data_IF_499410684776
#
_entry.id   IF_499410684776
#
_cell.length_a   1.000
_cell.length_b   1.000
_cell.length_c   1.000
_cell.angle_alpha   90.00
_cell.angle_beta   90.00
_cell.angle_gamma   90.00
#
_symmetry.space_group_name_H-M   'P 1'
#
loop_
_entity.id
_entity.type
_entity.pdbx_description
1 polymer ?
#
# COMPACT_ATOMS: atom_id res chain seq x y z
N UNK A 1 -0.92 29.55 -14.91
CA UNK A 1 -0.68 28.29 -15.58
C UNK A 1 -2.20 27.81 -14.28
N UNK A 2 -2.96 27.52 -15.60
CA UNK A 2 -4.48 27.14 -14.49
C UNK A 2 -4.52 25.61 -14.43
N UNK A 3 -4.42 25.55 -13.16
CA UNK A 3 -4.33 23.51 -13.05
C UNK A 3 -5.62 23.20 -13.86
N UNK A 4 -6.14 22.46 -14.57
CA UNK A 4 -6.84 21.97 -14.79
C UNK A 4 -7.80 21.30 -14.05
N UNK A 5 -8.50 21.80 -13.43
CA UNK A 5 -9.79 20.96 -12.53
C UNK A 5 -10.42 19.74 -13.94
N UNK A 6 -9.87 19.23 -13.66
CA UNK A 6 -10.49 17.61 -14.43
C UNK A 6 -11.16 16.89 -13.72
N UNK A 7 -12.72 17.43 -13.73
CA UNK A 7 -13.37 16.98 -13.41
C UNK A 7 -13.05 15.14 -12.93
N UNK A 8 -13.67 14.96 -11.90
CA UNK A 8 -12.97 13.69 -11.51
C UNK A 8 -13.59 12.53 -12.21
N UNK A 9 -14.60 12.29 -13.12
CA UNK A 9 -14.98 11.76 -14.23
C UNK A 9 -14.38 11.41 -15.74
N UNK A 10 -13.59 12.92 -15.96
CA UNK A 10 -13.08 12.86 -16.96
C UNK A 10 -11.64 12.30 -17.10
N UNK A 11 -11.02 12.11 -15.69
CA UNK A 11 -9.93 11.44 -15.25
C UNK A 11 -10.19 9.77 -15.61
N UNK A 12 -11.17 9.58 -15.21
CA UNK A 12 -11.81 7.71 -15.85
C UNK A 12 -12.29 7.63 -16.90
N UNK A 13 -12.49 8.84 -17.42
CA UNK A 13 -12.74 8.51 -19.08
C UNK A 13 -11.85 8.27 -19.97
N UNK A 14 -10.72 9.15 -19.61
CA UNK A 14 -9.06 9.21 -20.18
C UNK A 14 -8.31 8.27 -20.16
N UNK A 15 -8.29 7.34 -18.75
CA UNK A 15 -7.77 6.56 -18.19
C UNK A 15 -8.74 5.13 -19.06
N UNK A 16 -9.70 5.39 -18.88
CA UNK A 16 -10.66 3.74 -19.86
C UNK A 16 -10.09 3.80 -21.15
N UNK A 17 -10.24 5.13 -22.55
CA UNK A 17 -10.09 5.38 -23.28
C UNK A 17 -8.40 4.91 -23.50
N UNK A 18 -7.36 4.69 -23.02
CA UNK A 18 -6.24 4.46 -22.66
C UNK A 18 -6.37 2.99 -22.70
N UNK A 19 -6.41 2.37 -21.98
CA UNK A 19 -6.62 0.96 -21.48
C UNK A 19 -7.08 0.56 -22.69
N UNK A 20 -8.13 0.77 -22.98
CA UNK A 20 -9.45 0.20 -24.52
C UNK A 20 -8.29 0.31 -25.36
N UNK A 21 -7.18 1.36 -25.63
CA UNK A 21 -6.56 1.30 -26.91
C UNK A 21 -5.21 0.55 -26.61
N UNK A 22 -4.99 -0.62 -25.78
CA UNK A 22 -3.83 -0.89 -25.71
C UNK A 22 -2.73 -0.29 -25.13
N UNK A 23 -3.06 0.92 -24.16
CA UNK A 23 -1.51 1.83 -23.75
C UNK A 23 -0.77 0.65 -23.40
N UNK A 24 0.07 1.38 -23.03
CA UNK A 24 1.67 0.36 -22.54
C UNK A 24 1.54 1.02 -20.75
N UNK A 25 1.07 0.38 -20.09
CA UNK A 25 0.97 0.61 -18.62
C UNK A 25 2.21 0.04 -18.20
N UNK A 26 3.27 -0.71 -18.63
CA UNK A 26 4.54 -0.77 -17.98
C UNK A 26 5.29 0.23 -17.90
N UNK A 27 5.64 1.39 -18.73
CA UNK A 27 6.25 2.61 -18.93
C UNK A 27 6.52 3.60 -18.14
N UNK A 28 8.18 3.80 -18.07
CA UNK A 28 8.26 4.58 -16.51
C UNK A 28 8.47 5.61 -17.03
N UNK A 29 8.72 6.71 -16.26
CA UNK A 29 9.30 8.26 -16.72
C UNK A 29 10.32 8.13 -16.62
N UNK A 30 11.18 9.64 -16.69
CA UNK A 30 12.58 9.53 -16.21
C UNK A 30 13.27 9.69 -14.83
N UNK A 31 12.22 9.39 -14.25
CA UNK A 31 12.45 8.94 -12.32
C UNK A 31 12.42 7.46 -12.05
N UNK A 32 11.87 6.64 -13.38
CA UNK A 32 11.41 5.56 -12.70
C UNK A 32 9.93 5.14 -12.18
N UNK A 33 9.39 6.43 -12.42
CA UNK A 33 7.74 6.61 -11.92
C UNK A 33 7.33 5.47 -12.33
N UNK A 34 6.11 4.71 -12.16
CA UNK A 34 5.43 3.66 -12.86
C UNK A 34 3.56 4.70 -12.96
N UNK A 35 3.02 4.27 -13.61
CA UNK A 35 1.47 5.51 -13.66
C UNK A 35 0.85 5.12 -11.89
N UNK A 36 1.28 4.14 -11.18
CA UNK A 36 0.87 4.00 -9.54
C UNK A 36 1.37 4.96 -8.75
N UNK A 37 2.77 5.34 -9.22
CA UNK A 37 3.86 6.37 -8.29
C UNK A 37 2.74 7.73 -8.77
N UNK A 38 3.05 7.78 -10.21
CA UNK A 38 2.16 9.23 -10.11
C UNK A 38 0.90 9.35 -9.78
N UNK A 39 -0.53 8.10 -9.34
CA UNK A 39 -1.12 8.45 -9.26
C UNK A 39 -1.36 8.23 -7.56
N UNK A 40 -0.31 7.65 -6.99
CA UNK A 40 -0.13 7.85 -5.24
C UNK A 40 0.26 9.73 -5.04
N UNK A 41 0.78 10.02 -6.05
CA UNK A 41 1.82 11.45 -5.77
C UNK A 41 0.53 12.13 -6.09
N UNK A 42 -0.46 12.17 -7.42
CA UNK A 42 -1.02 13.30 -7.48
C UNK A 42 -2.37 13.46 -6.24
N UNK A 43 -1.91 13.81 -5.03
CA UNK A 43 -2.89 13.95 -3.57
C UNK A 43 -3.82 15.00 -3.99
N UNK A 44 -3.96 15.77 -4.91
CA UNK A 44 -5.29 16.92 -5.38
C UNK A 44 -6.22 15.93 -6.00
N UNK A 45 -6.08 15.27 -6.63
CA UNK A 45 -7.28 14.10 -6.98
C UNK A 45 -8.42 13.47 -6.35
N UNK A 46 -9.19 13.62 -5.99
CA UNK A 46 -10.32 12.88 -5.50
C UNK A 46 -9.91 11.83 -5.14
N UNK A 47 -10.41 10.92 -3.76
CA UNK A 47 -9.34 9.88 -3.42
C UNK A 47 -10.12 8.59 -3.80
N UNK A 48 -11.59 8.60 -4.39
CA UNK A 48 -12.38 7.38 -4.58
C UNK A 48 -12.16 7.76 -6.24
N UNK A 49 -11.80 8.76 -6.92
CA UNK A 49 -11.25 8.28 -8.24
C UNK A 49 -9.48 7.73 -8.36
N UNK A 50 -8.78 8.41 -7.62
CA UNK A 50 -7.53 7.37 -7.26
C UNK A 50 -7.72 6.05 -6.90
N UNK A 51 -8.63 5.83 -6.00
CA UNK A 51 -8.75 4.48 -5.74
C UNK A 51 -9.08 3.67 -7.24
N UNK A 52 -10.28 3.82 -7.68
CA UNK A 52 -10.32 3.31 -8.88
C UNK A 52 -9.63 3.40 -10.24
N UNK A 53 -8.62 3.96 -10.28
CA UNK A 53 -7.75 4.41 -11.55
C UNK A 53 -6.63 3.04 -10.59
N UNK A 54 -6.42 3.01 -9.66
CA UNK A 54 -4.97 2.55 -8.93
C UNK A 54 -5.47 0.80 -8.86
N UNK A 55 -7.14 0.41 -9.01
CA UNK A 55 -7.47 -1.21 -9.10
C UNK A 55 -7.94 -0.99 -10.79
N UNK A 56 -7.82 -0.51 -11.82
CA UNK A 56 -8.01 -0.75 -12.69
C UNK A 56 -6.25 -0.91 -13.39
N UNK A 57 -5.23 -0.22 -12.69
CA UNK A 57 -4.02 -0.39 -13.36
C UNK A 57 -3.64 -1.84 -13.15
N UNK A 58 -3.78 -2.27 -11.86
CA UNK A 58 -3.47 -3.15 -10.99
C UNK A 58 -4.34 -4.75 -11.63
N UNK A 59 -5.45 -4.93 -12.04
CA UNK A 59 -6.02 -5.63 -12.50
C UNK A 59 -5.66 -6.05 -14.15
N UNK A 60 -5.21 -4.74 -14.84
CA UNK A 60 -4.37 -5.03 -16.11
C UNK A 60 -2.93 -5.18 -16.10
N UNK A 61 -2.63 -5.58 -14.69
CA UNK A 61 -1.45 -6.77 -14.29
C UNK A 61 -0.12 -5.32 -14.54
N UNK A 62 -0.55 -3.86 -14.04
CA UNK A 62 0.76 -3.32 -13.30
C UNK A 62 1.23 -3.85 -12.13
N UNK A 63 2.63 -4.24 -11.99
CA UNK A 63 3.14 -4.50 -10.71
C UNK A 63 3.00 -3.42 -9.72
N UNK A 64 2.64 -3.40 -8.63
CA UNK A 64 2.68 -2.62 -7.27
C UNK A 64 3.86 -2.32 -6.82
N UNK A 65 4.74 -3.73 -7.00
CA UNK A 65 6.22 -3.82 -6.28
C UNK A 65 7.31 -3.06 -6.90
N UNK A 66 7.32 -2.58 -8.22
CA UNK A 66 7.66 -1.44 -9.14
C UNK A 66 8.58 -0.75 -7.91
N UNK A 67 9.58 0.01 -7.64
CA UNK A 67 10.45 0.74 -7.31
C UNK A 67 11.45 2.22 -8.11
N UNK A 68 10.68 3.05 -7.84
CA UNK A 68 11.16 4.62 -8.33
C UNK A 68 12.86 4.43 -8.60
N UNK A 69 13.81 5.23 -9.13
CA UNK A 69 14.86 5.22 -9.38
C UNK A 69 15.68 5.68 -8.01
N UNK A 70 14.51 6.12 -6.90
CA UNK A 70 15.51 6.46 -5.55
C UNK A 70 14.59 5.03 -4.41
N UNK A 71 14.23 4.20 -4.87
CA UNK A 71 13.50 3.05 -4.07
C UNK A 71 12.64 2.92 -3.47
N UNK A 72 11.58 3.96 -3.79
CA UNK A 72 10.55 4.72 -3.37
C UNK A 72 9.27 3.37 -3.91
N UNK A 73 8.41 3.03 -3.60
CA UNK A 73 7.26 2.21 -4.02
C UNK A 73 6.10 3.00 -3.87
N UNK A 74 5.41 3.10 -4.68
CA UNK A 74 3.77 3.65 -4.69
C UNK A 74 3.52 3.99 -3.43
N UNK A 75 3.44 2.67 -2.50
CA UNK A 75 2.87 3.64 -1.29
C UNK A 75 3.44 4.23 -0.35
N UNK A 76 4.93 4.37 -0.38
CA UNK A 76 5.69 5.79 0.50
C UNK A 76 4.97 7.08 -0.25
N UNK A 77 4.90 7.37 -1.49
CA UNK A 77 3.83 8.45 -1.28
C UNK A 77 2.53 8.63 -1.29
N UNK A 78 1.79 7.95 -1.36
CA UNK A 78 0.81 7.50 -0.78
C UNK A 78 0.62 8.10 1.13
N UNK A 79 1.69 7.54 1.68
CA UNK A 79 2.01 7.48 2.90
C UNK A 79 2.67 9.07 3.49
N UNK A 80 3.20 9.37 2.54
CA UNK A 80 3.87 11.12 2.77
C UNK A 80 3.15 12.12 2.60
N UNK A 81 1.42 12.06 2.12
CA UNK A 81 0.75 12.70 1.75
C UNK A 81 -0.42 12.92 2.52
N UNK A 82 -0.65 11.60 2.60
CA UNK A 82 -1.62 11.28 3.92
C UNK A 82 -1.93 12.50 5.36
N UNK A 83 -0.57 11.93 5.87
CA UNK A 83 -0.27 13.05 6.80
C UNK A 83 -0.82 14.91 6.90
N UNK A 84 -0.62 15.09 5.78
CA UNK A 84 -0.71 16.01 5.26
C UNK A 84 -2.12 16.66 5.14
N UNK A 85 -2.64 15.76 4.78
CA UNK A 85 -4.76 16.15 4.26
C UNK A 85 -5.18 16.58 5.53
N UNK A 86 -5.69 17.82 5.83
CA UNK A 86 -6.59 18.07 6.48
C UNK A 86 -7.79 17.94 6.61
N UNK A 87 -7.92 16.96 7.46
CA UNK A 87 -9.45 16.56 8.23
C UNK A 87 -10.73 16.71 7.02
N UNK A 88 -10.51 16.62 5.94
CA UNK A 88 -11.93 16.70 5.18
C UNK A 88 -12.32 15.44 4.55
N UNK A 89 -11.92 14.34 4.95
CA UNK A 89 -12.16 13.13 4.30
C UNK A 89 -12.61 12.41 5.53
N UNK A 90 -13.71 11.65 5.18
CA UNK A 90 -14.13 10.08 6.45
C UNK A 90 -12.65 9.58 6.48
N UNK A 91 -12.41 9.19 7.50
CA UNK A 91 -10.93 8.25 8.04
C UNK A 91 -11.08 6.65 7.16
N UNK A 92 -12.16 6.04 6.73
CA UNK A 92 -12.25 4.87 6.10
C UNK A 92 -11.43 5.46 4.22
N UNK A 93 -11.90 6.42 4.07
CA UNK A 93 -12.04 6.79 2.73
C UNK A 93 -9.99 7.47 2.28
N UNK A 94 -9.25 7.45 3.28
CA UNK A 94 -7.95 7.79 3.40
C UNK A 94 -7.30 6.49 3.36
N UNK A 95 -7.64 5.44 4.11
CA UNK A 95 -7.36 4.18 4.04
C UNK A 95 -7.41 3.80 2.45
N UNK A 96 -8.53 4.13 1.59
CA UNK A 96 -8.55 3.20 0.40
C UNK A 96 -7.78 2.89 -0.48
N UNK A 97 -6.89 4.17 -0.75
CA UNK A 97 -5.89 3.64 -1.97
C UNK A 97 -4.99 2.75 -1.10
N UNK A 98 -3.99 2.68 0.30
CA UNK A 98 -3.29 2.04 0.70
C UNK A 98 -3.73 0.70 0.96
N UNK A 99 -5.34 0.19 0.92
CA UNK A 99 -5.65 -1.23 1.09
C UNK A 99 -5.81 -1.65 0.24
N UNK A 100 -6.29 -0.74 -1.53
CA UNK A 100 -5.80 -1.19 -2.69
C UNK A 100 -4.21 -1.41 -2.97
N UNK A 101 -3.53 -0.94 -2.78
CA UNK A 101 -2.16 -1.12 -2.80
C UNK A 101 -1.84 -2.49 -1.94
N UNK A 102 -2.18 -2.26 -0.72
CA UNK A 102 -1.79 -3.53 0.10
C UNK A 102 -2.53 -4.60 -0.63
N UNK A 103 -3.82 -4.73 -0.55
CA UNK A 103 -4.47 -6.17 -1.61
C UNK A 103 -3.94 -6.82 -3.00
N UNK A 104 -3.18 -5.24 -3.41
CA UNK A 104 -2.33 -5.72 -4.90
C UNK A 104 -0.96 -6.67 -4.54
N UNK A 105 -0.96 -6.66 -3.28
CA UNK A 105 0.83 -7.54 -2.95
C UNK A 105 1.44 -6.83 -2.21
N UNK A 106 1.57 -5.59 -2.15
CA UNK A 106 3.16 -4.65 -1.39
C UNK A 106 2.79 -5.23 -0.44
N UNK A 107 3.85 -5.82 0.12
CA UNK A 107 4.87 -6.48 1.39
C UNK A 107 5.66 -5.41 1.76
N UNK A 108 5.19 -4.77 2.58
CA UNK A 108 6.26 -4.12 3.68
C UNK A 108 7.72 -5.01 3.92
N UNK A 109 8.55 -5.11 2.66
CA UNK A 109 9.42 -5.78 2.40
C UNK A 109 10.53 -4.71 2.82
N UNK A 110 10.90 -5.19 4.29
CA UNK A 110 12.45 -4.07 4.62
C UNK A 110 13.62 -5.21 4.51
N UNK A 111 14.04 -5.60 3.23
CA UNK A 111 15.11 -6.40 2.71
C UNK A 111 15.91 -5.61 1.96
N UNK A 112 15.68 -4.58 0.98
CA UNK A 112 16.02 -3.19 0.26
C UNK A 112 16.03 -2.23 1.01
N UNK A 113 17.48 -1.87 1.29
CA UNK A 113 17.93 -0.52 2.37
C UNK A 113 17.16 0.61 1.80
N UNK A 114 17.05 1.07 0.64
CA UNK A 114 16.09 2.27 0.61
C UNK A 114 14.69 2.04 0.13
N UNK A 115 13.81 1.27 0.13
CA UNK A 115 12.63 0.73 0.26
C UNK A 115 12.98 0.45 2.00
N UNK A 116 13.72 -0.33 2.78
CA UNK A 116 13.18 0.16 4.20
C UNK A 116 13.85 1.73 4.32
N UNK A 117 14.87 2.03 4.10
CA UNK A 117 14.70 3.70 4.74
C UNK A 117 13.81 4.60 4.79
N UNK A 118 13.09 4.71 3.41
CA UNK A 118 11.29 5.58 3.32
C UNK A 118 10.66 4.77 3.67
N UNK A 119 10.44 3.88 3.52
CA UNK A 119 9.41 3.30 4.49
C UNK A 119 9.39 3.84 6.26
N UNK A 120 10.24 3.42 6.87
CA UNK A 120 10.82 3.92 7.85
C UNK A 120 10.23 5.48 8.53
N UNK A 121 11.20 5.95 7.36
CA UNK A 121 10.90 7.75 7.05
C UNK A 121 9.31 8.20 7.34
N UNK A 122 8.78 7.30 5.73
CA UNK A 122 7.15 7.84 5.80
C UNK A 122 6.70 7.61 7.26
N UNK A 123 6.70 6.15 7.58
CA UNK A 123 6.00 5.60 9.20
C UNK A 123 6.25 6.87 10.51
N UNK A 124 7.18 7.32 10.40
CA UNK A 124 8.02 8.30 11.48
C UNK A 124 7.90 9.32 11.32
N UNK A 125 6.67 9.84 9.99
CA UNK A 125 6.59 11.32 10.03
C UNK A 125 5.18 11.06 10.57
N UNK A 126 4.38 9.86 10.05
CA UNK A 126 3.19 9.71 10.44
C UNK A 126 2.55 10.20 11.73
N UNK A 127 1.87 10.17 12.22
CA UNK A 127 1.06 10.21 13.58
C UNK A 127 1.01 8.60 14.00
N UNK A 128 1.28 8.48 15.48
CA UNK A 128 1.08 7.36 16.43
C UNK A 128 0.15 6.44 15.74
N UNK A 129 -1.13 7.40 15.45
CA UNK A 129 -2.73 6.79 15.84
C UNK A 129 -2.96 5.96 14.19
N UNK A 130 -2.49 7.26 13.34
CA UNK A 130 -2.20 6.58 11.91
C UNK A 130 -1.49 5.12 11.82
N UNK A 131 -0.27 5.48 12.15
CA UNK A 131 1.05 4.03 12.41
C UNK A 131 -0.28 2.96 12.57
N UNK A 132 -1.03 2.65 13.79
CA UNK A 132 -1.21 1.66 14.26
C UNK A 132 -3.03 1.51 13.55
N UNK A 133 -3.49 2.22 13.06
CA UNK A 133 -4.46 2.13 11.70
C UNK A 133 -3.90 1.22 10.52
N UNK A 134 -2.86 1.76 10.43
CA UNK A 134 -2.19 1.09 8.82
C UNK A 134 -1.96 -0.16 8.86
N UNK A 135 -0.93 -0.21 10.25
CA UNK A 135 -0.60 -1.58 10.65
C UNK A 135 -1.86 -2.96 11.20
N UNK A 136 -3.24 -2.01 11.54
CA UNK A 136 -3.86 -2.95 11.48
C UNK A 136 -4.27 -3.78 10.40
N UNK A 137 -4.16 -2.49 9.13
CA UNK A 137 -4.98 -2.68 7.92
C UNK A 137 -4.04 -3.85 7.04
N UNK A 138 -2.37 -3.67 7.78
CA UNK A 138 -1.57 -4.02 6.88
C UNK A 138 -1.29 -5.21 7.45
N UNK A 139 -1.91 -5.84 8.96
CA UNK A 139 -1.73 -7.03 9.76
C UNK A 139 -1.68 -8.35 8.62
N UNK A 140 -2.24 -8.37 7.82
CA UNK A 140 -3.03 -9.79 7.18
C UNK A 140 -1.96 -10.03 6.26
N UNK A 141 -1.08 -8.98 5.42
CA UNK A 141 -0.07 -8.94 4.48
C UNK A 141 1.27 -8.87 5.25
N UNK A 142 1.58 -8.80 6.69
CA UNK A 142 2.98 -8.53 7.36
C UNK A 142 3.14 -9.71 7.63
N UNK A 143 5.17 -9.42 7.22
CA UNK A 143 5.65 -10.64 7.40
C UNK A 143 6.44 -10.46 9.00
N UNK A 144 6.25 -11.54 9.93
CA UNK A 144 6.75 -11.92 10.82
C UNK A 144 8.39 -11.44 10.89
N UNK A 145 9.21 -11.05 10.18
CA UNK A 145 10.57 -10.67 9.89
C UNK A 145 11.03 -9.05 10.10
N UNK A 146 9.40 -8.46 9.21
CA UNK A 146 9.31 -7.03 8.72
C UNK A 146 8.79 -6.96 10.21
N UNK A 147 7.90 -7.15 10.87
CA UNK A 147 6.82 -6.88 12.51
C UNK A 147 8.06 -6.57 13.25
N UNK A 148 9.24 -7.52 13.39
CA UNK A 148 10.62 -7.86 14.14
C UNK A 148 11.29 -6.37 13.83
N UNK A 149 11.77 -6.22 12.42
CA UNK A 149 12.64 -5.46 11.76
C UNK A 149 11.86 -3.66 12.55
N UNK A 150 10.79 -3.73 12.35
CA UNK A 150 9.67 -2.37 12.54
C UNK A 150 9.86 -2.20 14.15
N UNK A 151 9.62 -3.20 14.97
CA UNK A 151 9.51 -3.39 16.64
C UNK A 151 11.15 -2.73 16.89
N UNK A 152 12.19 -3.53 16.52
CA UNK A 152 13.27 -3.02 16.92
C UNK A 152 14.38 -1.27 16.84
N UNK A 153 13.43 -0.82 15.42
CA UNK A 153 13.56 0.16 14.94
C UNK A 153 12.52 1.43 16.24
N UNK A 154 11.42 0.93 16.62
CA UNK A 154 10.73 1.61 16.99
C UNK A 154 10.72 1.76 18.69
N UNK A 155 12.07 0.67 18.90
CA UNK A 155 11.95 1.07 20.79
C UNK A 155 13.36 1.74 20.76
N UNK A 156 14.02 2.00 19.45
CA UNK A 156 15.32 3.13 19.42
C UNK A 156 14.48 4.45 19.65
N UNK A 157 13.03 4.31 19.39
CA UNK A 157 12.96 5.83 19.23
C UNK A 157 12.36 5.88 20.49
N UNK A 158 12.89 7.23 21.42
CA UNK A 158 12.51 7.82 22.36
C UNK A 158 11.16 8.35 22.34
N UNK A 159 10.10 8.54 22.68
CA UNK A 159 8.87 9.41 22.62
C UNK A 159 7.92 9.23 24.23
N UNK A 160 7.51 10.22 24.52
CA UNK A 160 6.75 10.41 25.44
C UNK A 160 5.32 10.00 25.27
N UNK A 161 4.82 9.96 24.40
CA UNK A 161 3.48 10.17 23.62
C UNK A 161 3.35 8.88 23.70
N UNK A 162 1.51 8.74 24.47
CA UNK A 162 0.52 7.02 24.80
C UNK A 162 0.40 6.23 23.87
N UNK A 163 0.12 7.29 22.60
CA UNK A 163 -0.32 6.87 21.34
C UNK A 163 0.84 5.71 20.78
N UNK A 164 2.15 6.48 20.64
CA UNK A 164 3.54 5.53 20.41
C UNK A 164 3.35 4.43 21.47
N UNK A 165 3.56 4.69 22.84
CA UNK A 165 3.55 3.44 23.52
C UNK A 165 2.35 2.12 23.15
N UNK A 166 1.23 2.74 23.18
CA UNK A 166 0.43 1.62 22.04
C UNK A 166 0.66 1.13 21.36
N UNK A 167 1.52 1.74 20.39
CA UNK A 167 1.53 1.32 19.10
C UNK A 167 3.06 0.21 19.28
N UNK A 168 3.40 0.58 20.56
CA UNK A 168 4.98 -0.61 20.50
C UNK A 168 4.63 -1.60 21.46
N UNK A 169 3.32 -1.75 22.32
CA UNK A 169 2.85 -3.08 22.87
C UNK A 169 1.70 -3.25 21.78
N UNK A 170 1.59 -2.85 21.08
CA UNK A 170 0.85 -3.81 19.99
C UNK A 170 1.47 -4.79 18.55
N UNK A 171 2.88 -4.27 18.31
CA UNK A 171 3.87 -4.53 18.27
C UNK A 171 4.75 -5.66 18.71
N UNK A 172 4.99 -5.35 19.77
CA UNK A 172 5.03 -6.31 20.90
C UNK A 172 4.27 -7.49 21.27
N UNK A 173 3.08 -7.44 21.00
CA UNK A 173 2.55 -8.47 21.45
C UNK A 173 2.43 -9.54 20.10
N UNK A 174 2.20 -8.72 18.64
CA UNK A 174 1.97 -9.14 17.48
C UNK A 174 3.46 -10.03 17.37
N UNK A 175 4.81 -9.91 18.05
CA UNK A 175 5.91 -10.18 17.91
C UNK A 175 6.30 -11.97 19.00
N UNK A 176 5.09 -11.38 20.15
CA UNK A 176 4.91 -13.00 20.78
C UNK A 176 4.29 -14.05 20.75
N UNK A 177 3.16 -13.54 20.03
CA UNK A 177 1.83 -14.51 19.56
C UNK A 177 1.95 -15.05 18.29
N UNK A 178 2.18 -16.14 18.29
CA UNK A 178 1.90 -17.18 17.24
C UNK A 178 0.76 -16.76 16.24
N UNK A 179 1.24 -16.28 14.81
CA UNK A 179 -0.35 -16.01 14.00
C UNK A 179 -1.11 -17.49 13.82
N UNK A 180 -2.03 -17.74 13.80
CA UNK A 180 -2.80 -18.89 12.96
C UNK A 180 -1.92 -19.00 11.69
N UNK A 181 -1.97 -20.94 11.79
CA UNK A 181 -1.79 -21.15 10.38
C UNK A 181 -2.37 -21.09 8.94
N UNK A 182 -3.78 -20.82 9.15
CA UNK A 182 -4.31 -19.47 8.04
C UNK A 182 -3.81 -18.57 7.74
N UNK A 183 -3.33 -18.09 8.57
CA UNK A 183 -3.14 -16.12 8.49
C UNK A 183 -1.24 -16.63 8.15
N UNK A 184 -0.68 -17.47 8.51
CA UNK A 184 0.79 -17.72 7.93
C UNK A 184 0.87 -18.50 6.31
N UNK A 185 0.23 -19.14 6.34
CA UNK A 185 -0.53 -19.36 4.69
C UNK A 185 -0.76 -18.61 3.81
N UNK A 186 -1.26 -17.73 4.14
CA UNK A 186 -2.10 -16.55 3.25
C UNK A 186 -0.35 -15.66 3.25
N UNK A 187 0.47 -15.11 4.20
CA UNK A 187 1.73 -14.50 3.93
C UNK A 187 2.51 -15.21 3.16
N UNK A 188 2.72 -16.54 3.51
CA UNK A 188 3.59 -17.34 2.16
C UNK A 188 3.01 -17.10 1.12
N UNK A 189 1.66 -17.59 0.42
CA UNK A 189 1.04 -17.39 -0.66
C UNK A 189 1.15 -15.96 -0.89
N UNK A 190 0.90 -14.80 -0.20
CA UNK A 190 1.10 -13.96 -0.76
C UNK A 190 2.42 -12.99 -1.19
N UNK A 191 3.17 -13.53 -0.45
CA UNK A 191 4.85 -13.10 -0.63
C UNK A 191 5.37 -14.00 -2.39
N UNK A 192 4.62 -14.89 -2.36
CA UNK A 192 4.85 -15.68 -3.96
C UNK A 192 4.64 -15.10 -4.96
N UNK A 193 3.04 -14.73 -5.14
CA UNK A 193 2.48 -13.75 -6.05
C UNK A 193 2.85 -12.51 -5.84
N UNK A 194 3.45 -12.09 -4.90
CA UNK A 194 4.13 -10.70 -5.06
C UNK A 194 3.14 -9.79 -5.72
N UNK A 195 3.77 -8.55 -6.59
CA UNK A 195 2.79 -7.05 -6.72
C UNK A 195 1.79 -7.61 -7.75
N UNK A 196 1.25 -9.31 -7.87
CA UNK A 196 0.45 -9.20 -8.82
C UNK A 196 -0.45 -10.45 -8.20
N UNK A 197 -1.39 -10.25 -7.09
CA UNK A 197 -1.86 -11.12 -6.17
C UNK A 197 -3.50 -11.10 -7.02
N UNK A 198 -3.76 -9.80 -7.63
CA UNK A 198 -4.90 -9.76 -8.07
C UNK A 198 -5.15 -9.97 -9.84
N UNK A 199 -4.31 -10.50 -10.02
CA UNK A 199 -4.42 -11.35 -11.12
C UNK A 199 -3.97 -12.93 -11.41
N UNK A 200 -3.24 -12.75 -10.59
CA UNK A 200 -2.43 -14.46 -10.29
C UNK A 200 -3.37 -15.05 -9.35
N UNK A 201 -4.33 -14.66 -8.10
CA UNK A 201 -5.20 -15.50 -8.04
C UNK A 201 -6.05 -16.55 -8.24
N UNK A 202 -6.38 -15.78 -9.65
CA UNK A 202 -7.53 -15.73 -10.12
C UNK A 202 -7.41 -17.13 -11.24
N UNK A 203 -6.20 -17.36 -11.03
CA UNK A 203 -5.41 -18.49 -11.67
C UNK A 203 -4.69 -19.79 -11.05
N UNK A 204 -5.32 -19.35 -9.90
CA UNK A 204 -4.96 -21.17 -8.48
C UNK A 204 -6.26 -21.74 -8.84
N UNK A 205 -6.11 -22.67 -8.61
CA UNK A 205 -7.32 -23.91 -8.40
C UNK A 205 -7.81 -23.96 -6.77
N UNK A 206 -8.13 -22.46 -6.21
CA UNK A 206 -8.47 -22.33 -5.09
C UNK A 206 -9.97 -22.14 -4.93
N UNK A 207 -10.89 -22.34 -3.99
CA UNK A 207 -12.11 -22.05 -3.84
C UNK A 207 -12.00 -20.12 -4.19
N UNK A 208 -13.03 -19.70 -4.59
CA UNK A 208 -13.17 -18.24 -4.25
C UNK A 208 -13.07 -17.81 -3.00
N UNK A 209 -13.52 -17.92 -1.94
CA UNK A 209 -13.60 -17.96 -0.18
C UNK A 209 -11.81 -17.81 -0.03
N UNK A 210 -10.88 -18.71 -1.04
CA UNK A 210 -9.65 -18.84 -0.63
C UNK A 210 -8.58 -17.65 -1.11
N UNK A 211 -9.35 -17.56 -2.34
CA UNK A 211 -8.97 -16.26 -3.27
C UNK A 211 -9.51 -15.07 -3.08
N UNK A 212 -10.55 -14.34 -2.31
CA UNK A 212 -10.58 -13.51 -1.45
C UNK A 212 -10.32 -13.19 -0.42
N UNK A 213 -9.77 -14.52 0.43
CA UNK A 213 -8.95 -13.92 1.52
C UNK A 213 -7.24 -13.94 1.07
N UNK A 214 -7.27 -14.28 0.31
CA UNK A 214 -5.83 -14.06 -0.25
C UNK A 214 -5.51 -12.79 -0.95
N UNK A 215 -6.54 -11.85 -1.62
CA UNK A 215 -6.70 -10.65 -2.09
C UNK A 215 -7.08 -9.78 -1.11
N UNK A 216 -7.51 -10.12 0.05
CA UNK A 216 -8.02 -9.51 1.42
C UNK A 216 -9.13 -8.55 0.45
N UNK A 217 -10.15 -9.29 0.31
CA UNK A 217 -11.13 -8.69 -0.57
C UNK A 217 -12.51 -9.61 0.32
N UNK A 218 -13.49 -8.90 0.93
CA UNK A 218 -13.86 -9.66 1.76
C UNK A 218 -15.04 -8.42 2.21
#
# INVERSE_FOLDING_TARGET
>A
MEACSCDSKESLAIMQYLLDRKANIHLTDCDGMTALHCVCDNFNQDTVVRKEIVYKLLYEGLSSTIMDKRGRLPICYELHHIDKRNGKEKLDERFSVIHALISSGIGFNLSNKDHRHWLLKSLNSCSPLFQNQLFHIAESALLLSTIKKIHRHSCSVMSDDDDYAKFKAYLHNMTHNPRSLKALCRIVVRDKLDGFILVKSELLPLPQTLKDYLALIG
#
